data_IF_007584030724
#
_entry.id   IF_007584030724
#
_cell.length_a   1.000
_cell.length_b   1.000
_cell.length_c   1.000
_cell.angle_alpha   90.00
_cell.angle_beta   90.00
_cell.angle_gamma   90.00
#
_symmetry.space_group_name_H-M   'P 1'
#
loop_
_entity.id
_entity.type
_entity.pdbx_description
1 polymer ?
#
# COMPACT_ATOMS: atom_id res chain seq x y z
N UNK A 1 -65.19 -73.05 58.25
CA UNK A 1 -66.82 -72.86 57.45
C UNK A 1 -66.87 -71.67 56.18
N UNK A 2 -66.42 -72.80 55.18
CA UNK A 2 -67.54 -72.28 53.60
C UNK A 2 -67.22 -71.46 52.92
N UNK A 3 -65.96 -70.87 52.07
CA UNK A 3 -67.08 -71.23 50.57
C UNK A 3 -67.27 -70.32 50.57
N UNK A 4 -67.37 -69.61 49.06
CA UNK A 4 -67.21 -69.63 47.44
C UNK A 4 -68.55 -68.66 46.95
N UNK A 5 -67.87 -67.87 46.42
CA UNK A 5 -68.89 -67.68 44.89
C UNK A 5 -68.17 -66.02 44.63
N UNK A 6 -67.42 -66.04 43.39
CA UNK A 6 -67.53 -66.12 42.07
C UNK A 6 -67.84 -64.82 41.41
N UNK A 7 -67.46 -64.42 40.51
CA UNK A 7 -67.42 -63.95 39.09
C UNK A 7 -67.96 -61.70 39.50
N UNK A 8 -66.82 -61.14 38.47
CA UNK A 8 -66.98 -61.19 37.41
C UNK A 8 -66.93 -59.71 37.15
N UNK A 9 -66.89 -58.49 36.20
CA UNK A 9 -65.99 -58.93 35.02
C UNK A 9 -64.88 -57.28 34.97
N UNK A 10 -64.46 -57.26 34.00
CA UNK A 10 -63.56 -56.59 32.94
C UNK A 10 -63.52 -54.81 33.40
N UNK A 11 -62.48 -54.61 33.25
CA UNK A 11 -61.95 -53.29 32.05
C UNK A 11 -61.32 -52.47 32.75
N UNK A 12 -59.76 -52.51 33.10
CA UNK A 12 -59.72 -50.63 32.87
C UNK A 12 -57.94 -51.11 33.08
N UNK A 13 -57.32 -51.15 32.03
CA UNK A 13 -55.92 -51.51 31.44
C UNK A 13 -55.36 -49.85 31.85
N UNK A 14 -54.67 -49.37 32.63
CA UNK A 14 -53.93 -47.93 32.02
C UNK A 14 -51.82 -48.40 32.15
N UNK A 15 -51.38 -48.46 31.77
CA UNK A 15 -49.90 -48.55 31.73
C UNK A 15 -48.82 -47.23 32.08
N UNK A 16 -48.33 -47.81 32.88
CA UNK A 16 -47.43 -46.91 33.13
C UNK A 16 -46.69 -45.65 32.71
N UNK A 17 -46.33 -45.05 33.69
CA UNK A 17 -45.51 -44.08 33.88
C UNK A 17 -44.54 -43.38 32.86
N UNK A 18 -44.67 -42.40 32.02
CA UNK A 18 -43.99 -42.01 31.09
C UNK A 18 -43.11 -41.22 31.19
N UNK A 19 -41.98 -41.47 31.42
CA UNK A 19 -40.64 -40.67 31.51
C UNK A 19 -40.70 -39.58 30.23
N UNK A 20 -40.88 -38.29 30.91
CA UNK A 20 -40.94 -37.09 30.11
C UNK A 20 -39.20 -36.75 29.46
N UNK A 21 -38.80 -36.90 28.65
CA UNK A 21 -37.39 -36.86 27.92
C UNK A 21 -37.82 -35.41 28.15
N UNK A 22 -36.52 -34.85 28.89
CA UNK A 22 -35.62 -33.52 28.67
C UNK A 22 -35.91 -32.77 27.22
N UNK A 23 -35.94 -31.50 26.94
CA UNK A 23 -36.29 -30.93 25.61
C UNK A 23 -34.75 -30.42 24.81
N UNK A 24 -34.71 -31.24 23.78
CA UNK A 24 -33.83 -31.70 22.61
C UNK A 24 -32.69 -30.07 22.48
N UNK A 25 -31.54 -30.11 23.93
CA UNK A 25 -30.48 -29.27 22.82
C UNK A 25 -30.34 -28.91 21.34
N UNK A 26 -30.95 -27.85 20.85
CA UNK A 26 -31.03 -27.66 19.50
C UNK A 26 -29.32 -26.99 19.58
N UNK A 27 -28.44 -28.19 19.68
CA UNK A 27 -27.14 -27.83 18.94
C UNK A 27 -26.99 -27.02 17.81
N UNK A 28 -26.61 -25.51 17.99
CA UNK A 28 -26.78 -24.58 16.91
C UNK A 28 -25.71 -25.26 15.79
N UNK A 29 -25.80 -25.94 14.85
CA UNK A 29 -24.78 -26.20 13.60
C UNK A 29 -24.05 -25.32 13.28
N UNK A 30 -22.91 -24.95 13.86
CA UNK A 30 -21.94 -24.30 13.55
C UNK A 30 -21.86 -24.43 12.04
N UNK A 31 -22.27 -23.91 11.24
CA UNK A 31 -22.28 -23.71 9.47
C UNK A 31 -20.56 -23.62 9.22
N UNK A 32 -20.61 -24.70 8.47
CA UNK A 32 -18.87 -25.26 8.39
C UNK A 32 -18.71 -23.83 7.47
N UNK A 33 -17.22 -23.24 8.16
CA UNK A 33 -16.55 -21.83 7.43
C UNK A 33 -16.15 -22.31 6.70
N UNK A 34 -16.64 -22.15 5.03
CA UNK A 34 -16.44 -22.60 4.01
C UNK A 34 -15.28 -21.60 4.19
N UNK A 35 -13.84 -22.22 3.90
CA UNK A 35 -12.44 -21.16 3.90
C UNK A 35 -12.13 -20.45 2.66
N UNK A 36 -13.08 -20.57 1.27
CA UNK A 36 -12.88 -19.84 0.18
C UNK A 36 -14.56 -19.15 -0.05
N UNK A 37 -14.81 -18.71 1.38
CA UNK A 37 -16.06 -17.95 0.73
C UNK A 37 -15.28 -16.54 0.19
N UNK A 38 -15.12 -16.05 -0.44
CA UNK A 38 -14.97 -14.27 -0.62
C UNK A 38 -16.03 -13.53 -0.01
N UNK A 39 -15.00 -13.10 0.97
CA UNK A 39 -15.79 -12.22 2.11
C UNK A 39 -16.68 -11.07 1.19
N UNK A 40 -18.38 -11.29 2.21
CA UNK A 40 -18.57 -9.84 1.29
C UNK A 40 -18.13 -8.61 1.75
N UNK A 41 -18.10 -7.65 0.65
CA UNK A 41 -17.61 -6.39 0.60
C UNK A 41 -17.95 -5.41 1.84
N UNK A 42 -19.01 -5.63 2.62
CA UNK A 42 -19.50 -5.34 3.80
C UNK A 42 -17.93 -6.09 5.07
N UNK A 43 -18.27 -6.88 4.76
CA UNK A 43 -17.05 -7.86 6.18
C UNK A 43 -15.78 -7.10 5.78
N UNK A 44 -14.95 -7.15 4.66
CA UNK A 44 -13.98 -6.73 4.28
C UNK A 44 -13.94 -4.63 4.75
N UNK A 45 -14.93 -4.01 4.78
CA UNK A 45 -15.09 -2.78 5.22
C UNK A 45 -14.85 -2.65 6.48
N UNK A 46 -15.37 -3.60 7.49
CA UNK A 46 -15.28 -4.20 8.88
C UNK A 46 -13.98 -4.81 9.21
N UNK A 47 -13.10 -5.09 8.27
CA UNK A 47 -11.76 -5.77 8.26
C UNK A 47 -10.81 -4.40 8.07
N UNK A 48 -11.00 -3.73 7.19
CA UNK A 48 -10.51 -2.48 6.80
C UNK A 48 -10.59 -1.59 8.33
N UNK A 49 -11.26 -1.03 8.78
CA UNK A 49 -11.77 -0.63 10.23
C UNK A 49 -10.78 -0.49 11.13
N UNK A 50 -11.21 -1.84 11.77
CA UNK A 50 -10.07 -2.77 12.69
C UNK A 50 -8.81 -2.26 12.39
N UNK A 51 -8.19 -2.86 10.97
CA UNK A 51 -6.58 -2.88 10.56
C UNK A 51 -6.25 -1.13 10.92
N UNK A 52 -7.33 0.03 10.20
CA UNK A 52 -7.03 1.18 10.60
C UNK A 52 -6.59 1.82 11.62
N UNK A 53 -7.55 1.53 12.94
CA UNK A 53 -7.63 1.59 14.23
C UNK A 53 -6.31 1.03 14.89
N UNK A 54 -5.93 -0.05 14.59
CA UNK A 54 -4.70 -0.58 14.75
C UNK A 54 -3.66 0.19 14.32
N UNK A 55 -3.71 0.78 13.36
CA UNK A 55 -2.38 1.42 12.67
C UNK A 55 -2.10 2.41 13.80
N UNK A 56 -3.47 2.86 13.24
CA UNK A 56 -2.92 4.54 14.17
C UNK A 56 -3.01 4.49 15.40
N UNK A 57 -3.73 3.55 16.27
CA UNK A 57 -3.05 3.65 17.90
C UNK A 57 -1.36 3.03 17.99
N UNK A 58 -1.47 2.14 17.12
CA UNK A 58 0.67 1.87 16.97
C UNK A 58 1.45 3.20 17.03
N UNK A 59 0.85 3.93 15.90
CA UNK A 59 1.48 5.59 15.73
C UNK A 59 1.47 6.32 16.53
N UNK A 60 0.28 6.55 17.34
CA UNK A 60 -0.06 7.31 18.21
C UNK A 60 1.03 6.73 19.98
N UNK A 61 0.21 5.13 20.10
CA UNK A 61 1.99 5.22 21.15
C UNK A 61 3.35 5.35 20.51
N UNK A 62 3.74 5.00 19.52
CA UNK A 62 5.06 5.85 19.27
C UNK A 62 5.17 6.83 19.44
N UNK A 63 4.44 7.71 18.85
CA UNK A 63 4.38 9.23 18.75
C UNK A 63 4.70 9.94 20.67
N UNK A 64 3.69 8.92 21.09
CA UNK A 64 4.13 9.32 22.89
C UNK A 64 5.28 8.91 23.39
N UNK A 65 6.21 7.89 22.48
CA UNK A 65 7.05 7.55 22.92
C UNK A 65 8.78 8.42 22.06
N UNK A 66 8.22 9.00 21.08
CA UNK A 66 8.78 9.82 20.47
C UNK A 66 8.71 11.00 20.91
N UNK A 67 8.02 11.76 21.85
CA UNK A 67 8.01 12.72 22.52
C UNK A 67 9.13 12.89 23.63
N UNK A 68 9.50 11.28 23.76
CA UNK A 68 10.63 12.12 25.06
C UNK A 68 12.19 12.15 23.87
N UNK A 69 11.93 11.86 22.46
CA UNK A 69 13.11 12.48 21.99
C UNK A 69 13.29 13.45 20.94
N UNK A 70 11.86 13.98 21.22
CA UNK A 70 11.73 15.74 20.58
C UNK A 70 13.27 15.90 20.31
N UNK A 71 13.31 16.62 21.63
CA UNK A 71 14.60 17.75 21.82
C UNK A 71 15.52 17.16 21.04
N UNK A 72 16.05 16.24 20.95
CA UNK A 72 17.18 15.56 20.57
C UNK A 72 17.51 15.92 19.12
N UNK A 73 16.19 15.52 18.25
CA UNK A 73 15.43 15.23 16.90
C UNK A 73 15.72 16.89 16.56
N UNK A 74 15.20 17.68 17.18
CA UNK A 74 14.99 18.98 17.11
C UNK A 74 16.47 19.66 16.74
N UNK A 75 17.25 19.66 17.69
CA UNK A 75 18.96 19.74 17.22
C UNK A 75 19.62 18.83 16.33
N UNK A 76 19.46 17.99 15.60
CA UNK A 76 19.47 17.72 14.41
C UNK A 76 19.00 18.20 13.37
N UNK A 77 18.19 18.23 13.05
CA UNK A 77 17.37 18.85 11.95
C UNK A 77 17.16 20.40 12.24
N UNK A 78 17.55 21.09 13.00
CA UNK A 78 18.35 22.56 12.89
C UNK A 78 19.95 22.69 12.31
N UNK A 79 21.02 21.89 12.72
CA UNK A 79 21.91 21.57 11.79
C UNK A 79 22.23 22.45 10.59
N UNK A 80 21.18 21.58 9.30
CA UNK A 80 21.26 22.07 7.97
C UNK A 80 20.80 23.52 8.11
N UNK A 81 19.82 24.01 8.50
CA UNK A 81 19.93 25.52 8.75
C UNK A 81 21.10 26.17 9.23
N UNK A 82 21.57 25.78 10.20
CA UNK A 82 22.95 26.60 10.94
C UNK A 82 24.10 26.61 9.70
N UNK A 83 24.37 25.66 8.87
CA UNK A 83 25.17 25.16 8.29
C UNK A 83 24.82 26.38 6.96
N UNK A 84 23.47 26.34 6.51
CA UNK A 84 23.33 27.75 5.34
C UNK A 84 23.46 28.78 5.92
N UNK A 85 22.94 29.10 6.92
CA UNK A 85 23.03 30.67 7.56
C UNK A 85 24.76 30.50 7.37
N UNK A 86 25.74 29.89 7.58
CA UNK A 86 26.71 30.37 8.02
C UNK A 86 27.79 30.35 6.98
N UNK A 87 27.10 30.10 5.57
CA UNK A 87 27.27 30.37 4.27
C UNK A 87 27.14 31.70 3.65
N UNK A 88 25.68 32.04 4.55
CA UNK A 88 24.80 33.52 3.43
C UNK A 88 25.68 34.28 4.78
N UNK A 89 26.47 35.57 4.15
CA UNK A 89 26.60 36.88 5.19
C UNK A 89 25.48 37.60 5.45
N UNK A 90 24.36 36.87 5.26
CA UNK A 90 22.84 37.29 5.95
C UNK A 90 22.69 36.75 7.11
N UNK A 91 22.34 37.72 8.38
CA UNK A 91 21.54 37.08 9.74
C UNK A 91 20.20 36.28 9.16
N UNK A 92 20.09 35.24 9.39
CA UNK A 92 19.13 34.38 9.34
C UNK A 92 18.86 33.54 10.12
N UNK A 93 17.99 34.08 10.88
CA UNK A 93 17.87 33.49 12.63
C UNK A 93 16.31 32.48 12.76
N UNK A 94 15.98 31.46 13.44
CA UNK A 94 15.06 30.86 13.50
C UNK A 94 13.98 31.30 14.38
N UNK A 95 13.12 31.93 14.05
CA UNK A 95 12.25 33.18 15.29
C UNK A 95 10.79 32.09 15.38
N UNK A 96 10.49 32.21 17.04
CA UNK A 96 9.05 31.84 17.13
C UNK A 96 8.09 32.60 16.97
N UNK A 97 6.90 32.67 16.07
CA UNK A 97 6.25 34.06 16.32
C UNK A 97 5.27 33.60 17.30
N UNK A 98 5.03 32.61 17.85
CA UNK A 98 4.00 32.33 19.30
C UNK A 98 4.18 31.15 20.39
N UNK A 99 3.84 31.76 21.42
CA UNK A 99 4.13 30.59 22.51
C UNK A 99 3.88 29.02 22.26
N UNK A 100 2.54 29.26 21.12
CA UNK A 100 2.10 27.81 21.51
C UNK A 100 2.93 27.25 19.72
N UNK A 101 3.63 27.72 19.07
CA UNK A 101 4.35 27.46 17.82
C UNK A 101 5.82 26.45 18.59
N UNK A 102 5.84 26.50 19.74
CA UNK A 102 7.08 25.69 19.92
C UNK A 102 6.32 24.45 20.75
N UNK A 103 5.14 24.19 20.80
CA UNK A 103 4.64 23.62 21.16
C UNK A 103 4.16 22.44 20.16
N UNK A 104 3.56 23.19 18.78
CA UNK A 104 3.57 22.42 18.00
C UNK A 104 4.64 21.94 16.94
N UNK A 105 5.65 22.40 17.09
CA UNK A 105 6.94 22.02 16.17
C UNK A 105 7.71 20.43 17.32
N UNK A 106 7.07 20.67 18.52
CA UNK A 106 7.29 19.31 19.07
C UNK A 106 6.08 17.79 18.97
N UNK A 107 5.06 18.40 19.10
CA UNK A 107 3.97 17.36 18.36
C UNK A 107 4.00 17.20 16.95
N UNK A 108 4.82 17.54 15.83
CA UNK A 108 4.90 17.70 14.76
C UNK A 108 6.16 16.49 14.61
N UNK A 109 7.30 17.14 15.66
CA UNK A 109 8.53 15.96 15.60
C UNK A 109 8.19 14.80 16.23
N UNK A 110 7.11 14.82 17.09
CA UNK A 110 6.88 13.48 18.23
C UNK A 110 5.94 12.48 16.91
N UNK A 111 5.12 13.05 16.28
CA UNK A 111 4.57 12.25 15.79
C UNK A 111 5.26 11.84 14.70
N UNK A 112 5.95 12.56 13.94
CA UNK A 112 6.60 11.57 12.97
C UNK A 112 8.01 10.69 13.08
N UNK A 113 8.71 10.96 14.48
CA UNK A 113 9.36 10.20 15.16
C UNK A 113 8.38 8.54 15.26
N UNK A 114 7.30 8.86 16.10
CA UNK A 114 6.10 8.04 15.64
C UNK A 114 5.60 6.85 14.93
N UNK A 115 5.98 8.24 13.63
CA UNK A 115 5.25 7.29 12.37
C UNK A 115 6.59 6.89 11.52
N UNK A 116 7.74 6.57 11.98
CA UNK A 116 8.99 6.12 11.76
C UNK A 116 8.90 5.29 12.43
N UNK A 117 8.88 5.28 13.88
CA UNK A 117 9.54 3.76 14.55
C UNK A 117 8.21 3.22 14.75
N UNK A 118 7.02 3.25 14.36
CA UNK A 118 5.91 2.34 13.91
C UNK A 118 5.86 1.90 12.67
N UNK A 119 6.54 2.08 11.65
CA UNK A 119 6.77 1.57 10.19
C UNK A 119 6.90 0.15 10.06
N UNK A 120 7.79 -1.06 11.05
CA UNK A 120 7.11 -2.18 10.76
C UNK A 120 5.72 -2.55 11.10
N UNK A 121 4.93 -1.80 11.81
CA UNK A 121 3.69 -1.95 12.72
C UNK A 121 2.66 -1.59 12.19
N UNK A 122 2.46 -0.50 11.46
CA UNK A 122 1.40 -0.20 10.02
C UNK A 122 1.56 -0.57 9.05
N UNK A 123 2.60 -0.90 8.44
CA UNK A 123 2.91 -1.68 7.30
C UNK A 123 2.51 -3.01 7.14
N UNK A 124 2.39 -3.81 8.40
CA UNK A 124 2.26 -5.02 8.64
C UNK A 124 0.64 -4.78 8.55
N UNK A 125 -0.32 -4.17 9.06
CA UNK A 125 -1.27 -3.93 9.11
C UNK A 125 -2.06 -3.53 7.74
N UNK A 126 -1.70 -2.61 6.77
CA UNK A 126 -1.54 -2.12 5.16
C UNK A 126 -1.48 -3.60 4.92
N UNK A 127 -0.74 -4.56 4.51
CA UNK A 127 -0.09 -5.77 4.16
C UNK A 127 -1.12 -6.52 4.45
N UNK A 128 -1.51 -6.83 5.72
CA UNK A 128 -2.37 -7.87 6.42
C UNK A 128 -4.25 -7.61 5.65
N UNK A 129 -3.71 -5.98 5.73
CA UNK A 129 -5.43 -5.84 5.10
C UNK A 129 -5.88 -6.01 3.29
N UNK A 130 -4.74 -5.97 2.26
CA UNK A 130 -4.44 -6.64 0.87
C UNK A 130 -4.91 -7.47 1.02
N UNK A 131 -4.02 -8.53 1.52
CA UNK A 131 -4.43 -10.60 1.78
C UNK A 131 -5.21 -10.82 3.06
N UNK A 132 -6.52 -10.36 3.01
CA UNK A 132 -6.94 -11.41 4.44
C UNK A 132 -6.80 -12.62 4.52
N UNK A 133 -6.68 -13.47 3.48
CA UNK A 133 -6.67 -14.77 2.95
C UNK A 133 -5.43 -15.41 3.46
N UNK A 134 -4.23 -15.18 4.03
CA UNK A 134 -3.09 -15.00 4.35
C UNK A 134 -2.82 -16.91 4.53
N UNK A 135 -2.79 -18.02 4.08
CA UNK A 135 -2.67 -18.84 4.65
C UNK A 135 -1.33 -19.19 5.74
N UNK A 136 -1.15 -19.99 6.44
CA UNK A 136 0.28 -20.26 7.33
C UNK A 136 1.35 -19.99 6.74
N UNK A 137 1.71 -21.00 5.17
CA UNK A 137 2.55 -20.65 4.16
C UNK A 137 3.02 -19.35 3.80
N UNK A 138 1.80 -18.63 3.34
CA UNK A 138 1.86 -17.47 2.49
C UNK A 138 2.22 -16.35 3.70
N UNK A 139 2.46 -16.11 5.19
CA UNK A 139 3.07 -14.91 5.99
C UNK A 139 4.43 -14.59 5.87
N UNK A 140 5.28 -15.78 5.13
CA UNK A 140 6.55 -15.33 5.12
C UNK A 140 6.59 -14.59 3.76
N UNK A 141 5.87 -14.47 2.82
CA UNK A 141 5.49 -13.12 1.71
C UNK A 141 5.30 -11.69 2.33
N UNK A 142 4.57 -11.48 4.00
CA UNK A 142 4.20 -10.23 4.51
C UNK A 142 5.36 -10.32 4.91
N UNK A 143 6.06 -11.18 5.88
CA UNK A 143 7.28 -10.72 6.56
C UNK A 143 8.64 -9.98 5.62
N UNK A 144 8.61 -10.54 4.44
CA UNK A 144 9.54 -9.93 3.45
C UNK A 144 9.14 -8.68 2.83
N UNK A 145 8.06 -8.40 2.93
CA UNK A 145 7.45 -7.39 2.30
C UNK A 145 7.70 -6.55 3.35
N UNK A 146 7.34 -6.43 4.97
CA UNK A 146 7.86 -5.45 6.07
C UNK A 146 9.30 -4.98 6.37
N UNK A 147 9.82 -6.30 5.95
CA UNK A 147 11.51 -5.70 5.78
C UNK A 147 11.89 -5.44 4.84
N UNK A 148 11.54 -5.38 3.76
CA UNK A 148 11.53 -4.84 2.31
C UNK A 148 11.38 -3.22 2.74
N UNK A 149 9.96 -2.89 3.32
CA UNK A 149 9.14 -1.75 3.67
C UNK A 149 10.25 -0.71 4.77
N UNK A 150 10.52 -0.89 5.76
CA UNK A 150 11.49 -0.33 6.74
C UNK A 150 12.93 0.37 6.20
N UNK A 151 13.54 -0.79 5.75
CA UNK A 151 14.84 0.32 4.73
C UNK A 151 14.42 1.07 3.81
N UNK A 152 13.19 0.25 3.08
CA UNK A 152 13.18 1.38 1.91
C UNK A 152 12.46 2.77 2.55
N UNK A 153 11.57 2.95 3.09
CA UNK A 153 10.86 4.47 3.96
C UNK A 153 12.28 5.04 4.73
N UNK A 154 13.42 4.81 5.85
CA UNK A 154 14.39 5.04 5.87
C UNK A 154 15.59 5.37 4.98
N UNK A 155 15.33 4.91 3.63
CA UNK A 155 15.92 5.26 2.59
C UNK A 155 15.48 6.83 2.17
N UNK A 156 14.41 6.47 2.04
CA UNK A 156 13.08 7.73 1.70
C UNK A 156 13.32 8.68 2.61
N UNK A 157 13.55 8.56 3.76
CA UNK A 157 13.93 9.37 4.90
C UNK A 157 14.77 10.40 4.70
N UNK A 158 16.29 9.23 4.75
CA UNK A 158 17.39 9.52 4.64
C UNK A 158 17.86 10.80 3.06
N UNK A 159 16.82 10.15 1.88
CA UNK A 159 16.80 10.89 0.59
C UNK A 159 16.21 12.46 1.29
N UNK A 160 15.10 12.54 1.82
CA UNK A 160 14.51 14.00 1.69
C UNK A 160 15.71 14.68 2.83
N UNK A 161 16.43 14.38 3.80
CA UNK A 161 17.35 14.87 4.92
C UNK A 161 18.36 15.20 3.50
N UNK A 162 19.28 14.50 2.78
CA UNK A 162 20.05 14.92 1.81
C UNK A 162 19.20 16.09 0.95
N UNK A 163 18.23 16.14 0.51
CA UNK A 163 17.62 16.83 -0.54
C UNK A 163 17.25 18.48 0.23
N UNK A 164 16.89 17.85 1.82
CA UNK A 164 16.92 19.66 1.96
C UNK A 164 17.78 20.93 2.73
N UNK A 165 18.76 20.81 2.04
CA UNK A 165 19.90 22.00 1.71
C UNK A 165 19.64 21.87 0.48
N UNK A 166 19.52 21.89 -0.64
CA UNK A 166 19.44 22.43 -1.84
C UNK A 166 17.54 22.94 -1.94
N UNK A 167 16.65 22.23 -1.09
CA UNK A 167 15.42 22.70 -1.76
C UNK A 167 15.57 24.21 -0.59
N UNK A 168 16.71 24.49 0.49
CA UNK A 168 16.61 25.44 1.02
C UNK A 168 17.67 26.79 0.02
N UNK A 169 18.03 25.76 -0.56
CA UNK A 169 18.91 27.19 -1.05
C UNK A 169 18.04 27.47 -2.32
N UNK A 170 17.22 26.80 -2.76
CA UNK A 170 16.33 27.19 -3.97
C UNK A 170 15.33 28.29 -3.55
N UNK A 171 14.91 28.02 -2.38
CA UNK A 171 13.86 28.88 -1.21
C UNK A 171 14.50 30.37 -1.34
N UNK A 172 16.08 30.16 -0.65
CA UNK A 172 16.61 31.75 -0.36
C UNK A 172 17.20 31.95 -1.88
N UNK A 173 17.78 31.94 -2.62
CA UNK A 173 17.86 31.93 -4.04
C UNK A 173 17.07 32.90 -4.84
N UNK A 174 15.36 33.00 -4.45
CA UNK A 174 14.92 34.13 -4.48
C UNK A 174 14.55 35.48 -4.01
N UNK A 175 15.52 34.85 -3.12
CA UNK A 175 15.49 36.55 -1.79
C UNK A 175 16.71 37.01 -2.66
N UNK A 176 16.45 38.86 -2.69
CA UNK A 176 17.29 39.90 -3.42
C UNK A 176 18.30 40.04 -2.35
N UNK A 177 19.57 39.89 -3.14
CA UNK A 177 20.95 40.31 -2.45
C UNK A 177 20.58 40.82 -1.30
N UNK A 178 21.50 40.95 0.03
CA UNK A 178 21.64 42.41 1.38
C UNK A 178 20.22 41.92 1.50
N UNK A 179 19.01 41.06 1.38
CA UNK A 179 17.94 41.04 2.45
C UNK A 179 17.93 40.10 3.82
N UNK A 180 17.66 40.60 4.99
CA UNK A 180 17.72 39.40 6.05
C UNK A 180 16.48 38.41 5.57
N UNK A 181 16.65 37.50 5.42
CA UNK A 181 15.53 36.22 5.73
C UNK A 181 15.33 35.76 7.13
N UNK A 182 14.23 36.11 7.65
CA UNK A 182 13.91 35.68 8.98
C UNK A 182 13.02 34.54 8.63
N UNK A 183 13.37 33.40 8.82
CA UNK A 183 12.64 32.19 8.47
C UNK A 183 11.89 31.34 10.28
N UNK A 184 10.39 31.30 9.78
CA UNK A 184 9.75 31.26 11.11
C UNK A 184 10.23 29.21 11.49
N UNK A 185 9.95 28.92 12.60
CA UNK A 185 10.32 27.97 13.47
C UNK A 185 9.50 26.87 12.59
N UNK A 186 8.05 27.24 12.65
CA UNK A 186 6.63 26.59 12.72
C UNK A 186 6.84 26.07 10.83
N UNK A 187 6.93 27.40 10.09
CA UNK A 187 6.93 26.62 8.72
C UNK A 187 8.14 26.13 8.17
N UNK A 188 9.63 26.05 8.59
CA UNK A 188 10.55 25.26 8.60
C UNK A 188 10.45 23.59 8.85
N UNK A 189 9.94 23.57 10.10
CA UNK A 189 9.95 22.26 10.75
C UNK A 189 8.76 21.31 10.07
N UNK A 190 7.65 22.45 9.18
CA UNK A 190 6.84 21.64 8.71
C UNK A 190 6.38 21.35 7.53
N UNK A 191 7.44 22.31 7.04
CA UNK A 191 8.05 21.90 5.14
C UNK A 191 8.79 20.66 5.60
N UNK A 192 9.96 20.70 6.41
CA UNK A 192 11.02 19.17 6.83
C UNK A 192 10.47 18.33 7.27
N UNK A 193 9.02 18.21 8.03
CA UNK A 193 8.44 16.83 8.64
C UNK A 193 7.47 16.47 7.41
N UNK A 194 7.03 17.32 6.62
CA UNK A 194 5.97 16.90 5.16
C UNK A 194 7.04 16.26 4.43
N UNK A 195 8.52 16.84 4.01
CA UNK A 195 8.99 16.63 3.02
C UNK A 195 9.66 15.14 3.07
N UNK A 196 9.63 15.00 4.53
CA UNK A 196 10.48 13.68 4.99
C UNK A 196 9.39 12.67 5.11
N UNK A 197 8.46 12.72 5.32
CA UNK A 197 6.99 11.79 5.89
C UNK A 197 6.92 11.38 3.99
N UNK A 198 6.75 12.68 3.22
CA UNK A 198 6.14 12.45 1.79
C UNK A 198 7.31 11.35 0.88
N UNK A 199 8.67 11.73 0.83
CA UNK A 199 9.78 10.83 0.69
C UNK A 199 9.70 9.28 0.79
N UNK A 200 9.26 9.19 2.57
CA UNK A 200 9.73 7.92 3.29
C UNK A 200 8.22 6.54 2.58
N UNK A 201 7.05 7.66 2.62
CA UNK A 201 5.54 7.50 1.96
C UNK A 201 5.84 6.69 0.53
N UNK A 202 6.56 7.79 -0.33
CA UNK A 202 6.87 7.65 -1.65
C UNK A 202 7.86 6.22 -1.98
N UNK A 203 8.87 6.12 -1.15
CA UNK A 203 9.62 5.15 -1.07
C UNK A 203 9.04 3.99 -0.90
N UNK A 204 7.86 3.39 -0.43
CA UNK A 204 6.82 2.13 -0.25
C UNK A 204 6.89 1.88 -1.62
N UNK A 205 6.43 2.64 -2.61
CA UNK A 205 5.35 2.89 -3.47
C UNK A 205 6.36 1.26 -4.34
N UNK A 206 7.79 1.07 -4.52
CA UNK A 206 8.25 0.12 -5.02
C UNK A 206 7.28 -1.44 -4.39
N UNK A 207 7.51 -1.60 -3.10
CA UNK A 207 6.74 -2.54 -2.10
C UNK A 207 5.37 -2.67 -2.87
N UNK A 208 4.88 -1.67 -2.59
CA UNK A 208 3.19 -1.73 -3.05
C UNK A 208 3.25 -2.47 -4.75
N UNK A 209 3.52 -1.15 -5.35
CA UNK A 209 3.69 -2.24 -7.28
C UNK A 209 4.03 -3.74 -6.82
N UNK A 210 4.83 -4.11 -6.57
CA UNK A 210 5.51 -4.93 -6.58
C UNK A 210 4.64 -6.32 -5.88
N UNK A 211 4.00 -5.98 -4.78
CA UNK A 211 2.81 -6.53 -4.41
C UNK A 211 1.73 -6.88 -5.29
N UNK A 212 1.15 -5.77 -5.73
CA UNK A 212 0.15 -6.09 -6.43
C UNK A 212 0.51 -6.60 -7.62
N UNK A 213 1.71 -6.79 -8.26
CA UNK A 213 2.19 -7.28 -9.19
C UNK A 213 1.65 -8.77 -8.95
N UNK A 214 2.81 -9.24 -7.79
CA UNK A 214 2.70 -10.38 -7.54
C UNK A 214 1.33 -11.38 -7.14
N UNK A 215 -0.20 -10.63 -6.58
CA UNK A 215 -0.93 -11.18 -6.30
C UNK A 215 -1.92 -11.17 -8.05
N UNK A 216 -0.96 -10.96 -8.83
CA UNK A 216 -1.63 -10.91 -9.95
C UNK A 216 -2.77 -9.45 -10.71
N UNK A 217 -3.03 -8.94 -9.35
CA UNK A 217 -4.00 -7.74 -9.34
C UNK A 217 -4.03 -6.64 -10.79
N UNK A 218 -2.44 -6.42 -10.48
CA UNK A 218 -1.96 -5.57 -11.54
C UNK A 218 -1.06 -6.01 -12.46
N UNK A 219 -0.91 -6.08 -14.41
CA UNK A 219 0.12 -6.21 -14.86
C UNK A 219 1.16 -5.21 -14.89
N UNK A 220 2.66 -5.05 -15.07
CA UNK A 220 3.72 -4.64 -15.39
C UNK A 220 3.42 -3.58 -16.34
N UNK A 221 2.76 -3.92 -17.22
CA UNK A 221 2.45 -3.13 -18.71
C UNK A 221 1.39 -2.42 -17.91
N UNK A 222 0.32 -2.50 -17.23
CA UNK A 222 -0.44 -1.56 -17.24
C UNK A 222 0.16 -0.24 -16.03
N UNK A 223 1.23 -0.62 -15.39
CA UNK A 223 2.25 0.43 -14.65
C UNK A 223 2.84 1.28 -15.30
N UNK A 224 3.45 0.76 -16.88
CA UNK A 224 4.31 1.77 -18.25
C UNK A 224 2.95 2.38 -18.74
N UNK A 225 1.86 1.76 -18.78
CA UNK A 225 0.52 2.10 -19.99
C UNK A 225 0.20 3.69 -18.91
N UNK A 226 0.26 3.44 -17.52
CA UNK A 226 -0.23 4.75 -16.73
C UNK A 226 0.54 5.96 -16.44
N UNK A 227 1.68 5.84 -17.14
CA UNK A 227 3.08 6.67 -16.45
C UNK A 227 2.76 8.30 -16.16
N UNK A 228 1.87 8.57 -17.29
CA UNK A 228 1.46 9.85 -17.45
C UNK A 228 0.43 10.43 -16.58
N UNK A 229 -0.39 9.49 -15.30
CA UNK A 229 -1.40 9.96 -14.42
C UNK A 229 -0.59 9.63 -13.22
N UNK A 230 0.65 8.53 -12.92
CA UNK A 230 1.76 8.74 -11.61
C UNK A 230 2.22 9.76 -11.90
N UNK A 231 3.10 10.75 -12.87
CA UNK A 231 3.10 11.64 -13.26
C UNK A 231 2.29 13.02 -12.19
N UNK A 232 1.18 12.85 -12.99
CA UNK A 232 0.22 14.02 -12.33
C UNK A 232 0.22 13.68 -10.79
N UNK A 233 -0.05 12.59 -10.41
CA UNK A 233 -0.33 12.10 -8.93
C UNK A 233 1.11 12.43 -8.10
N UNK A 234 1.93 12.19 -8.58
CA UNK A 234 3.46 12.69 -7.70
C UNK A 234 3.50 14.12 -7.69
N UNK A 235 3.09 14.74 -8.56
CA UNK A 235 2.76 16.38 -8.51
C UNK A 235 2.07 17.04 -7.58
N UNK A 236 1.03 16.19 -7.53
CA UNK A 236 -0.18 16.39 -6.49
C UNK A 236 0.16 16.45 -5.18
N UNK A 237 0.79 14.99 -4.83
CA UNK A 237 1.18 14.63 -3.75
C UNK A 237 2.28 15.69 -3.35
N UNK A 238 3.72 16.12 -4.15
CA UNK A 238 4.15 16.79 -3.87
C UNK A 238 3.83 18.18 -3.53
N UNK A 239 2.52 18.37 -4.25
CA UNK A 239 2.05 20.02 -3.73
C UNK A 239 1.57 19.70 -2.37
N UNK A 240 0.70 18.85 -1.72
CA UNK A 240 0.08 18.66 -0.49
C UNK A 240 1.10 18.77 0.29
N UNK A 241 2.75 17.95 0.26
CA UNK A 241 4.04 18.06 1.13
C UNK A 241 4.52 18.94 1.37
N UNK A 242 4.26 20.66 0.10
CA UNK A 242 5.02 21.32 0.28
C UNK A 242 4.22 22.55 0.68
N UNK A 243 4.17 22.90 1.85
CA UNK A 243 3.67 24.62 2.20
C UNK A 243 3.87 25.58 1.38
N UNK A 244 5.13 26.01 0.72
CA UNK A 244 5.24 27.27 -0.09
C UNK A 244 4.24 27.28 -1.51
N UNK A 245 4.16 25.82 -2.20
CA UNK A 245 3.55 25.71 -3.77
C UNK A 245 4.91 26.08 -4.77
N UNK A 246 5.80 27.12 -4.08
CA UNK A 246 6.67 27.26 -5.31
C UNK A 246 6.97 26.21 -6.38
N UNK A 247 7.07 26.64 -7.72
CA UNK A 247 7.56 25.36 -8.92
C UNK A 247 9.01 24.94 -8.77
N UNK A 248 10.28 25.54 -7.97
CA UNK A 248 11.12 24.96 -7.39
C UNK A 248 11.39 23.86 -6.45
N UNK A 249 10.30 24.07 -5.61
CA UNK A 249 10.21 23.18 -4.54
C UNK A 249 9.74 21.78 -4.95
N UNK A 250 8.62 22.23 -5.59
CA UNK A 250 7.41 21.24 -5.96
C UNK A 250 8.20 20.11 -7.30
N UNK A 251 9.26 21.04 -8.19
CA UNK A 251 9.74 20.12 -9.07
C UNK A 251 10.94 19.03 -8.41
N UNK A 252 11.63 20.01 -7.51
CA UNK A 252 12.54 19.04 -6.58
C UNK A 252 11.84 17.81 -5.59
N UNK A 253 10.72 18.01 -4.72
CA UNK A 253 10.04 16.93 -4.60
C UNK A 253 9.35 16.28 -5.58
N UNK A 254 8.80 16.70 -6.69
CA UNK A 254 7.96 15.30 -7.36
C UNK A 254 9.00 14.76 -8.44
N UNK A 255 10.17 15.19 -8.82
CA UNK A 255 11.22 14.89 -9.81
C UNK A 255 11.93 13.59 -8.98
N UNK A 256 12.27 13.02 -7.86
CA UNK A 256 12.24 11.75 -7.28
C UNK A 256 11.53 10.98 -7.17
N UNK A 257 10.72 11.54 -6.37
CA UNK A 257 9.13 10.57 -6.49
C UNK A 257 8.73 10.03 -8.15
N UNK A 258 9.01 10.71 -8.92
CA UNK A 258 8.72 9.90 -10.38
C UNK A 258 9.49 8.81 -10.61
N UNK A 259 11.00 9.25 -10.41
CA UNK A 259 12.19 8.47 -10.61
C UNK A 259 11.82 6.92 -9.88
N UNK A 260 11.59 7.18 -8.46
CA UNK A 260 11.05 5.84 -7.97
C UNK A 260 10.26 4.89 -8.39
N UNK A 261 9.14 6.04 -8.94
CA UNK A 261 8.05 5.54 -9.46
C UNK A 261 8.31 4.32 -10.93
N UNK A 262 9.50 4.96 -11.58
CA UNK A 262 10.30 4.45 -13.16
C UNK A 262 11.11 3.09 -12.36
N UNK A 263 11.81 3.57 -11.13
CA UNK A 263 12.57 2.11 -10.37
C UNK A 263 11.85 0.81 -9.75
N UNK A 264 10.46 1.50 -9.73
CA UNK A 264 9.59 0.13 -9.08
C UNK A 264 8.91 -0.48 -10.30
N UNK A 265 8.62 0.03 -11.11
CA UNK A 265 8.35 -0.24 -12.54
C UNK A 265 9.42 -1.63 -13.09
N UNK A 266 10.57 -1.10 -13.25
CA UNK A 266 12.10 -1.94 -13.15
C UNK A 266 11.84 -3.08 -12.13
N UNK A 267 11.45 -2.94 -10.76
CA UNK A 267 11.48 -3.92 -10.16
C UNK A 267 10.82 -5.34 -10.42
N UNK A 268 9.52 -4.32 -10.62
CA UNK A 268 8.34 -5.68 -10.87
C UNK A 268 8.84 -6.03 -12.82
N UNK A 269 9.44 -5.54 -13.52
CA UNK A 269 9.98 -6.52 -14.61
C UNK A 269 10.80 -6.98 -14.69
N UNK A 270 11.66 -6.86 -13.66
CA UNK A 270 12.51 -7.98 -13.33
C UNK A 270 11.80 -9.25 -12.48
N UNK A 271 11.38 -9.02 -11.65
CA UNK A 271 10.82 -9.52 -10.86
C UNK A 271 9.57 -10.80 -12.28
N UNK A 272 8.86 -10.29 -12.86
CA UNK A 272 7.83 -10.78 -14.06
C UNK A 272 8.74 -12.09 -14.85
N UNK A 273 10.02 -11.01 -15.49
CA UNK A 273 11.20 -11.66 -16.17
C UNK A 273 11.34 -13.19 -15.53
N UNK A 274 11.72 -13.42 -13.93
CA UNK A 274 12.57 -14.56 -13.48
C UNK A 274 11.38 -15.32 -13.10
N UNK A 275 9.84 -15.19 -13.42
CA UNK A 275 9.61 -15.83 -13.30
C UNK A 275 8.85 -16.64 -14.50
N UNK A 276 8.75 -15.61 -15.27
CA UNK A 276 8.68 -16.41 -16.98
C UNK A 276 9.79 -17.79 -17.32
N UNK A 277 11.09 -16.83 -16.55
CA UNK A 277 12.06 -18.11 -16.77
C UNK A 277 12.55 -19.39 -16.29
N UNK A 278 11.49 -19.24 -14.72
CA UNK A 278 11.30 -20.68 -13.95
C UNK A 278 10.16 -21.71 -14.62
N UNK A 279 9.27 -20.64 -15.11
CA UNK A 279 8.05 -21.19 -15.62
C UNK A 279 8.76 -21.77 -17.18
N UNK A 280 9.34 -21.22 -18.04
CA UNK A 280 9.98 -21.75 -19.41
C UNK A 280 11.09 -22.98 -18.70
N UNK A 281 11.91 -22.92 -17.57
CA UNK A 281 13.07 -24.11 -17.41
C UNK A 281 12.19 -25.40 -17.21
N UNK A 282 10.93 -25.37 -16.46
CA UNK A 282 9.89 -25.96 -15.89
C UNK A 282 9.53 -26.59 -17.43
N UNK A 283 9.04 -25.77 -18.39
CA UNK A 283 8.27 -26.44 -19.77
C UNK A 283 9.06 -26.93 -20.49
N UNK A 284 10.53 -26.53 -20.36
CA UNK A 284 11.68 -27.10 -21.13
C UNK A 284 12.07 -28.28 -20.57
N UNK A 285 11.64 -28.88 -19.58
CA UNK A 285 11.71 -30.79 -19.13
C UNK A 285 10.51 -31.47 -19.57
N UNK A 286 9.47 -30.60 -19.77
CA UNK A 286 8.28 -31.14 -20.17
C UNK A 286 7.81 -31.15 -21.48
N UNK A 287 8.27 -32.30 -22.41
CA UNK A 287 8.46 -32.56 -23.71
C UNK A 287 7.09 -32.12 -24.28
N UNK A 288 5.95 -32.70 -23.68
CA UNK A 288 4.15 -32.14 -24.20
C UNK A 288 4.39 -30.84 -24.54
N UNK A 289 4.46 -29.84 -23.42
CA UNK A 289 4.35 -28.34 -22.87
C UNK A 289 4.80 -27.75 -24.12
N UNK A 290 6.26 -28.09 -24.43
CA UNK A 290 6.58 -27.75 -25.67
C UNK A 290 5.81 -28.14 -27.17
N UNK A 291 5.68 -29.11 -26.90
CA UNK A 291 5.07 -29.33 -28.52
C UNK A 291 3.62 -28.56 -28.42
N UNK A 292 2.69 -28.19 -27.27
CA UNK A 292 1.11 -27.24 -26.66
C UNK A 292 1.81 -25.13 -27.71
N UNK A 293 3.24 -25.30 -26.90
CA UNK A 293 3.53 -24.21 -26.90
C UNK A 293 4.28 -23.47 -28.42
N UNK A 294 4.54 -24.77 -29.34
CA UNK A 294 5.02 -24.30 -30.65
C UNK A 294 3.64 -24.02 -31.32
N UNK A 295 2.31 -25.02 -30.89
CA UNK A 295 1.34 -24.79 -31.76
C UNK A 295 0.19 -24.10 -31.42
N UNK A 296 0.05 -23.67 -29.81
CA UNK A 296 -0.15 -22.11 -29.84
C UNK A 296 0.47 -20.34 -29.84
N UNK A 297 1.68 -20.60 -30.41
CA UNK A 297 2.65 -19.63 -30.72
C UNK A 297 2.09 -19.73 -32.41
N UNK A 298 1.95 -20.67 -33.30
CA UNK A 298 1.94 -20.58 -34.36
C UNK A 298 0.20 -20.36 -34.78
N UNK A 299 -0.52 -20.69 -33.91
CA UNK A 299 -1.97 -20.23 -33.86
C UNK A 299 -2.49 -18.80 -32.98
N UNK A 300 -1.42 -17.59 -32.83
CA UNK A 300 -1.40 -16.31 -32.12
C UNK A 300 -1.58 -15.88 -32.88
N UNK A 301 -2.63 -14.63 -33.75
CA UNK A 301 -3.67 -14.16 -34.67
C UNK A 301 -2.32 -13.32 -34.97
N UNK A 302 -1.32 -12.35 -33.87
CA UNK A 302 -0.32 -11.56 -33.73
C UNK A 302 0.48 -12.08 -35.01
N UNK A 303 0.72 -13.23 -35.54
CA UNK A 303 2.10 -13.28 -36.90
C UNK A 303 0.77 -13.32 -38.04
N UNK A 304 -0.52 -13.71 -37.93
CA UNK A 304 -1.49 -13.28 -38.92
C UNK A 304 -1.04 -12.34 -39.45
N UNK A 305 -2.25 -11.04 -38.47
CA UNK A 305 -1.90 -9.91 -38.42
C UNK A 305 -0.81 -9.09 -38.94
N UNK A 306 0.32 -9.75 -38.43
CA UNK A 306 2.00 -9.17 -38.80
C UNK A 306 2.35 -9.78 -40.65
N UNK A 307 1.62 -10.90 -41.00
CA UNK A 307 1.94 -11.04 -42.48
C UNK A 307 1.10 -10.72 -43.17
N UNK A 308 -0.64 -10.33 -43.04
CA UNK A 308 -1.07 -9.49 -43.86
C UNK A 308 -1.01 -8.21 -43.98
N UNK A 309 -0.02 -7.52 -42.68
CA UNK A 309 0.28 -6.14 -42.97
C UNK A 309 1.11 -5.80 -43.35
N UNK A 310 2.02 -6.99 -43.84
CA UNK A 310 3.15 -6.99 -44.81
C UNK A 310 3.46 -6.91 -46.52
N UNK A 311 1.82 -8.21 -46.45
CA UNK A 311 1.52 -8.03 -47.80
C UNK A 311 0.25 -7.14 -48.10
N UNK A 312 0.56 -5.98 -48.59
CA UNK A 312 0.12 -4.65 -48.91
C UNK A 312 -0.41 -5.11 -50.24
N UNK A 313 -1.74 -5.70 -49.38
CA UNK A 313 -2.88 -5.84 -50.62
C UNK A 313 -4.56 -5.00 -49.39
N UNK A 314 -4.49 -3.67 -49.85
CA UNK A 314 -5.87 -3.45 -49.90
C UNK A 314 -6.80 -3.91 -50.67
N UNK A 315 -7.70 -5.15 -50.10
CA UNK A 315 -8.58 -5.39 -50.97
C UNK A 315 -9.56 -4.30 -50.46
N UNK A 316 -10.47 -3.50 -51.54
CA UNK A 316 -11.60 -2.51 -50.75
C UNK A 316 -12.77 -3.17 -50.73
N UNK A 317 -13.69 -3.07 -50.29
CA UNK A 317 -14.72 -3.55 -49.82
C UNK A 317 -15.56 -3.90 -51.23
N UNK A 318 -15.60 -4.64 -51.59
CA UNK A 318 -17.03 -5.09 -52.89
C UNK A 318 -18.26 -4.38 -52.47
N UNK A 319 -18.94 -2.82 -53.27
CA UNK A 319 -20.23 -2.51 -53.39
C UNK A 319 -21.02 -3.76 -54.07
N UNK A 320 -22.10 -4.59 -53.43
CA UNK A 320 -23.22 -5.68 -54.19
C UNK A 320 -23.91 -4.33 -54.53
N UNK A 321 -24.11 -4.23 -55.25
CA UNK A 321 -25.65 -3.66 -56.36
C UNK A 321 -26.02 -4.95 -56.72
N UNK A 322 -27.36 -4.54 -56.11
CA UNK A 322 -28.51 -5.44 -56.46
C UNK A 322 -29.38 -5.00 -57.32
N UNK A 323 -29.34 -5.03 -58.57
CA UNK A 323 -30.52 -5.52 -59.32
C UNK A 323 -30.40 -6.76 -60.33
N UNK A 324 -31.51 -7.17 -60.67
CA UNK A 324 -32.79 -7.54 -60.42
C UNK A 324 -33.72 -8.55 -60.81
N UNK A 325 -34.73 -8.90 -60.03
CA UNK A 325 -35.68 -9.73 -60.91
C UNK A 325 -37.03 -8.79 -60.06
#
# INVERSE_FOLDING_TARGET
SHEATQQASAGAQHPTRRWKRGVGSKSKTRKPRNPDAVMPLADHLVEFRKRFVRAIAGIIIMSIVGWMFSDQVFRILQQPFLTAAGQQQGLMSITFNGVVSAFNVKLEIAFFLGLTASCPWWSYQVWAFINPGLKRKERWTAVTFIGASVPLFLTGAGLAWYLLPQAVAILTGFAPANTATLLSADVYFDFILRMTVAFGLSFLLPVVMSALTMMNAVETRTWLKQWRLATVIAFIFAAVATPTGDPGTLCALALPIIAIYFAAIAVCAVYHHTQLWKVMRAAGEEPKLLKLLHKMRAALPFRAARKAKRTGKQEAPATITAEGE
#
